data_IF_273591152169
#
_entry.id   IF_273591152169
#
_cell.length_a   1.000
_cell.length_b   1.000
_cell.length_c   1.000
_cell.angle_alpha   90.00
_cell.angle_beta   90.00
_cell.angle_gamma   90.00
#
_symmetry.space_group_name_H-M   'P 1'
#
loop_
_entity.id
_entity.type
_entity.pdbx_description
1 polymer ?
#
# COMPACT_ATOMS: atom_id res chain seq x y z
N UNK A 1 -19.52 5.16 -14.74
CA UNK A 1 -19.58 4.30 -13.75
C UNK A 1 -18.02 4.59 -12.39
N UNK A 2 -18.86 4.36 -11.48
CA UNK A 2 -17.61 5.11 -10.31
C UNK A 2 -15.80 4.06 -10.70
N UNK A 3 -15.28 4.25 -9.60
CA UNK A 3 -13.92 3.98 -10.25
C UNK A 3 -14.30 2.25 -10.38
N UNK A 4 -14.32 1.71 -11.19
CA UNK A 4 -14.23 0.15 -11.48
C UNK A 4 -13.58 -0.93 -10.33
N UNK A 5 -14.06 -1.93 -10.18
CA UNK A 5 -13.20 -2.56 -9.04
C UNK A 5 -11.84 -3.05 -9.89
N UNK A 6 -11.11 -3.42 -8.40
CA UNK A 6 -9.91 -3.68 -9.33
C UNK A 6 -9.29 -2.67 -9.76
N UNK A 7 -9.36 -1.08 -9.39
CA UNK A 7 -8.36 -0.03 -9.86
C UNK A 7 -7.33 0.02 -8.80
N UNK A 8 -6.21 -0.63 -9.09
CA UNK A 8 -5.02 -0.35 -8.64
C UNK A 8 -4.52 1.33 -8.35
N UNK A 9 -3.80 0.76 -7.23
CA UNK A 9 -3.25 2.82 -6.66
C UNK A 9 -1.84 3.18 -7.78
N UNK A 10 -1.36 1.94 -8.27
CA UNK A 10 -0.53 2.18 -9.55
C UNK A 10 0.71 2.20 -9.08
N UNK A 11 2.12 2.14 -9.37
CA UNK A 11 3.17 2.26 -9.18
C UNK A 11 3.77 4.20 -9.03
N UNK A 12 2.77 4.52 -10.04
CA UNK A 12 3.66 5.88 -9.68
C UNK A 12 3.25 6.61 -8.37
N UNK A 13 1.63 6.27 -7.62
CA UNK A 13 1.21 6.93 -6.31
C UNK A 13 1.91 6.12 -5.75
N UNK A 14 1.61 4.66 -5.54
CA UNK A 14 3.28 4.18 -4.74
C UNK A 14 4.25 5.20 -4.30
N UNK A 15 5.01 5.07 -5.54
CA UNK A 15 6.12 5.97 -5.13
C UNK A 15 6.08 7.45 -4.71
N UNK A 16 5.17 7.78 -4.79
CA UNK A 16 4.28 9.21 -4.09
C UNK A 16 4.07 9.09 -2.69
N UNK A 17 3.92 8.14 -2.43
CA UNK A 17 3.69 7.61 -0.77
C UNK A 17 5.04 7.37 -0.38
N UNK A 18 5.56 6.26 -0.90
CA UNK A 18 7.43 6.37 -0.41
C UNK A 18 7.85 7.50 0.01
N UNK A 19 7.93 8.20 -0.99
CA UNK A 19 8.75 9.71 -0.54
C UNK A 19 8.27 10.16 0.54
N UNK A 20 6.94 10.76 0.30
CA UNK A 20 6.13 11.00 1.70
C UNK A 20 6.19 10.47 3.00
N UNK A 21 6.08 9.36 3.58
CA UNK A 21 6.30 8.37 4.07
C UNK A 21 8.15 8.60 4.88
N UNK A 22 8.97 8.44 3.87
CA UNK A 22 10.11 9.34 3.85
C UNK A 22 10.69 10.68 4.58
N UNK A 23 9.82 11.34 4.19
CA UNK A 23 9.84 12.74 4.37
C UNK A 23 9.44 13.09 5.71
N UNK A 24 7.92 12.57 5.81
CA UNK A 24 7.27 12.96 7.00
C UNK A 24 7.00 12.23 7.94
N UNK A 25 7.55 10.51 7.85
CA UNK A 25 7.19 9.72 8.68
C UNK A 25 8.90 9.88 9.60
N UNK A 26 8.62 8.90 10.53
CA UNK A 26 9.84 8.52 11.85
C UNK A 26 10.89 7.21 11.27
N UNK A 27 11.79 7.59 11.04
CA UNK A 27 12.86 6.86 10.70
C UNK A 27 13.21 5.40 12.17
N UNK A 28 12.71 3.86 12.09
CA UNK A 28 12.93 3.65 12.77
C UNK A 28 13.46 2.02 12.48
N UNK A 29 13.91 1.41 13.36
CA UNK A 29 14.38 -0.16 13.09
C UNK A 29 13.25 -1.22 13.43
N UNK A 30 12.20 -0.54 14.59
CA UNK A 30 10.78 -1.61 14.89
C UNK A 30 10.37 -2.42 13.87
N UNK A 31 10.17 -1.95 12.55
CA UNK A 31 9.83 -2.50 11.56
C UNK A 31 10.61 -3.51 10.54
N UNK A 32 11.93 -3.23 10.40
CA UNK A 32 12.59 -3.91 9.98
C UNK A 32 12.97 -5.16 10.83
N UNK A 33 13.38 -6.68 9.40
CA UNK A 33 14.08 -7.71 9.49
C UNK A 33 15.20 -8.15 9.34
N UNK A 34 15.94 -7.11 8.73
CA UNK A 34 17.21 -7.43 8.18
C UNK A 34 18.10 -6.33 8.78
N UNK A 35 19.84 -6.58 8.59
CA UNK A 35 20.25 -5.00 8.50
C UNK A 35 20.06 -4.30 7.63
N UNK A 36 20.35 -4.56 6.18
CA UNK A 36 20.16 -4.31 5.17
C UNK A 36 19.07 -3.66 5.09
N UNK A 37 17.67 -3.32 5.49
CA UNK A 37 16.39 -2.75 5.60
C UNK A 37 16.71 -1.28 6.36
N UNK A 38 15.77 -0.31 6.33
CA UNK A 38 15.64 0.96 6.42
C UNK A 38 14.09 0.79 6.86
N UNK A 39 13.53 1.45 7.98
CA UNK A 39 12.19 1.03 8.09
C UNK A 39 11.44 2.69 8.37
N UNK A 40 10.45 2.79 8.32
CA UNK A 40 9.65 4.26 8.68
C UNK A 40 8.02 3.59 9.27
N UNK A 41 7.91 4.52 9.93
CA UNK A 41 6.75 4.49 10.59
C UNK A 41 5.91 5.70 9.96
N UNK A 42 4.48 5.96 9.52
CA UNK A 42 4.02 7.03 9.64
C UNK A 42 2.47 7.01 9.93
N UNK A 43 1.88 8.14 10.45
CA UNK A 43 0.60 8.00 10.72
C UNK A 43 -0.55 8.87 10.19
N UNK A 44 -1.20 8.46 8.83
CA UNK A 44 -2.43 9.04 7.96
C UNK A 44 -3.06 9.77 8.45
N UNK A 45 -3.70 10.84 8.05
CA UNK A 45 -4.83 12.09 8.08
C UNK A 45 -6.31 10.91 8.49
N UNK A 46 -6.46 9.55 7.97
CA UNK A 46 -7.61 9.07 8.72
C UNK A 46 -7.31 7.76 10.04
N UNK A 47 -5.40 8.22 10.14
CA UNK A 47 -5.68 7.54 11.96
C UNK A 47 -4.91 5.56 11.12
N UNK A 48 -4.78 5.82 9.99
CA UNK A 48 -4.21 4.61 9.24
C UNK A 48 -2.51 4.41 10.03
N UNK A 49 -1.73 3.54 9.94
CA UNK A 49 -0.69 3.15 10.42
C UNK A 49 0.34 2.88 8.93
N UNK A 50 0.82 3.70 8.94
CA UNK A 50 1.78 3.07 7.33
C UNK A 50 3.34 2.33 7.80
N UNK A 51 3.68 1.78 7.66
CA UNK A 51 5.33 0.79 7.63
C UNK A 51 5.47 1.06 6.36
N UNK A 52 6.93 1.47 6.43
CA UNK A 52 7.78 1.54 5.12
C UNK A 52 8.91 0.72 5.83
N UNK A 53 9.11 -0.47 4.38
CA UNK A 53 10.53 -0.69 4.37
C UNK A 53 11.09 -1.05 3.16
N UNK A 54 12.56 -0.54 3.25
CA UNK A 54 13.43 -0.63 1.98
C UNK A 54 14.53 -1.38 2.07
N UNK A 55 14.60 -2.40 1.56
CA UNK A 55 15.64 -3.30 1.32
C UNK A 55 16.93 -2.15 0.75
N UNK A 56 17.81 -2.03 1.23
CA UNK A 56 19.16 -0.95 1.09
C UNK A 56 20.22 -1.90 -0.30
N UNK A 57 20.21 -3.32 -0.25
CA UNK A 57 20.76 -3.71 -1.12
C UNK A 57 20.02 -4.24 -2.64
N UNK A 58 18.96 -4.59 -2.77
CA UNK A 58 18.13 -5.13 -3.35
C UNK A 58 17.36 -3.67 -3.97
N UNK A 59 16.51 -2.64 -2.99
CA UNK A 59 16.44 -1.75 -4.00
C UNK A 59 14.86 -1.56 -3.53
N UNK A 60 14.45 -2.88 -3.37
CA UNK A 60 12.94 -3.46 -2.65
C UNK A 60 12.09 -3.03 -1.62
N UNK A 61 10.80 -2.19 -1.80
CA UNK A 61 9.78 -1.66 -1.10
C UNK A 61 9.24 -2.04 -0.76
N UNK A 62 8.70 -2.05 0.39
CA UNK A 62 7.13 -2.76 0.95
C UNK A 62 6.27 -1.58 1.81
N UNK A 63 5.32 -0.85 1.49
CA UNK A 63 4.57 -0.28 2.32
C UNK A 63 3.41 -1.21 2.77
N UNK A 64 3.20 -0.82 4.13
CA UNK A 64 1.86 -1.78 4.82
C UNK A 64 0.85 -0.89 5.47
N UNK A 65 -0.17 -0.73 5.10
CA UNK A 65 -1.21 0.20 5.68
C UNK A 65 -2.41 -0.75 6.41
N UNK A 66 -2.50 -0.11 8.29
CA UNK A 66 -3.10 -0.95 8.76
C UNK A 66 -4.32 -0.14 9.38
N UNK A 67 -4.97 -0.08 8.86
CA UNK A 67 -6.18 0.98 9.40
C UNK A 67 -7.15 0.49 10.80
N UNK A 68 -6.47 1.14 11.62
CA UNK A 68 -6.83 0.60 13.37
C UNK A 68 -8.75 0.57 12.98
N UNK A 69 -9.06 0.02 14.33
CA UNK A 69 -10.09 -1.04 14.81
C UNK A 69 -11.14 -1.63 14.13
N UNK A 70 -11.95 -1.63 14.86
CA UNK A 70 -12.85 -3.45 14.61
C UNK A 70 -13.61 -2.70 13.25
N UNK A 71 -14.29 -3.56 12.54
CA UNK A 71 -15.36 -4.06 11.44
C UNK A 71 -17.01 -4.39 12.21
N UNK A 72 -17.74 -3.86 11.79
CA UNK A 72 -19.08 -3.82 12.42
C UNK A 72 -19.43 -4.67 11.58
N UNK A 73 -20.72 -5.74 11.86
CA UNK A 73 -21.02 -6.66 10.86
C UNK A 73 -22.19 -6.65 11.62
N UNK A 74 -23.64 -6.09 11.16
CA UNK A 74 -25.00 -5.56 11.76
C UNK A 74 -24.83 -4.64 12.81
N UNK A 75 -25.34 -5.31 13.59
CA UNK A 75 -25.40 -4.94 15.41
C UNK A 75 -24.09 -5.22 16.03
N UNK A 76 -23.35 -6.03 15.75
CA UNK A 76 -21.98 -6.59 16.05
C UNK A 76 -20.75 -5.64 15.60
N UNK A 77 -20.09 -5.23 17.18
CA UNK A 77 -18.46 -4.96 16.90
C UNK A 77 -17.99 -6.30 16.76
N UNK A 78 -16.93 -6.20 15.75
CA UNK A 78 -15.71 -7.87 15.70
C UNK A 78 -14.87 -7.20 16.30
N UNK A 79 -14.07 -7.16 17.30
CA UNK A 79 -13.22 -6.84 17.94
C UNK A 79 -11.54 -6.42 17.29
N UNK A 80 -11.48 -7.61 16.10
CA UNK A 80 -9.87 -8.14 15.69
C UNK A 80 -10.08 -8.50 14.33
N UNK A 81 -10.91 -7.27 13.47
CA UNK A 81 -10.57 -7.66 12.30
C UNK A 81 -9.77 -6.53 11.88
N UNK A 82 -8.17 -6.77 11.40
CA UNK A 82 -7.36 -5.40 10.87
C UNK A 82 -7.40 -5.70 9.32
N UNK A 83 -7.62 -4.65 8.70
CA UNK A 83 -8.05 -4.52 7.46
C UNK A 83 -5.95 -3.63 6.88
N UNK A 84 -5.58 -4.65 6.50
CA UNK A 84 -4.18 -4.23 6.08
C UNK A 84 -4.32 -4.34 4.87
N UNK A 85 -3.15 -3.72 4.46
CA UNK A 85 -3.43 -3.38 2.51
C UNK A 85 -1.43 -3.28 2.12
N UNK A 86 -1.27 -4.39 1.43
CA UNK A 86 0.30 -3.95 1.26
C UNK A 86 0.76 -3.74 -0.37
N UNK A 87 1.35 -2.79 -0.43
CA UNK A 87 2.10 -2.34 -1.79
C UNK A 87 3.43 -2.55 -1.72
N UNK A 88 3.94 -2.75 -2.53
CA UNK A 88 5.89 -3.68 -2.36
C UNK A 88 5.92 -3.24 -4.27
N UNK A 89 6.97 -2.97 -4.45
CA UNK A 89 7.62 -3.00 -5.70
C UNK A 89 9.32 -4.08 -5.27
N UNK A 90 9.40 -4.98 -6.37
CA UNK A 90 10.42 -6.18 -5.96
C UNK A 90 11.24 -5.33 -7.14
N UNK A 91 12.04 -5.18 -7.34
CA UNK A 91 13.14 -4.87 -8.17
C UNK A 91 13.71 -5.83 -9.24
N UNK A 92 14.01 -5.82 -9.97
CA UNK A 92 14.60 -6.34 -10.66
C UNK A 92 16.30 -7.07 -10.65
N UNK A 93 16.57 -7.83 -10.46
CA UNK A 93 17.85 -8.70 -10.62
C UNK A 93 18.55 -9.15 -11.38
N UNK A 94 19.96 -9.04 -11.98
CA UNK A 94 20.09 -9.75 -13.01
C UNK A 94 21.09 -10.87 -12.23
N UNK A 95 20.83 -12.31 -12.68
CA UNK A 95 21.40 -13.45 -12.18
C UNK A 95 21.59 -14.15 -13.06
N UNK A 96 22.10 -15.05 -13.08
CA UNK A 96 22.55 -16.53 -13.91
C UNK A 96 21.65 -16.98 -15.20
N UNK A 97 19.95 -16.66 -14.24
CA UNK A 97 19.07 -17.48 -15.20
C UNK A 97 18.35 -16.13 -16.10
N UNK A 98 19.22 -14.92 -15.71
CA UNK A 98 19.07 -13.76 -17.43
C UNK A 98 19.92 -13.83 -18.21
N UNK A 99 20.79 -14.21 -17.56
CA UNK A 99 22.11 -13.93 -18.90
C UNK A 99 22.69 -12.95 -18.88
N UNK A 100 22.52 -11.95 -18.06
CA UNK A 100 23.55 -10.68 -17.50
C UNK A 100 22.17 -9.11 -17.89
N UNK A 101 20.94 -9.98 -18.38
CA UNK A 101 19.82 -8.82 -18.32
C UNK A 101 19.75 -8.60 -17.59
N UNK A 102 19.21 -7.30 -16.80
CA UNK A 102 18.19 -7.35 -15.68
C UNK A 102 16.75 -6.94 -15.74
N UNK A 103 15.78 -8.17 -15.46
CA UNK A 103 14.58 -8.45 -15.71
C UNK A 103 13.60 -7.01 -15.01
N UNK A 104 12.22 -6.58 -15.31
CA UNK A 104 11.88 -5.66 -14.75
C UNK A 104 11.61 -5.51 -13.80
N UNK A 105 11.36 -4.57 -13.16
CA UNK A 105 11.04 -4.58 -12.35
C UNK A 105 9.02 -4.89 -11.45
N UNK A 106 8.60 -5.28 -10.90
CA UNK A 106 7.51 -6.39 -10.57
C UNK A 106 6.70 -5.57 -8.89
N UNK A 107 5.79 -5.00 -9.33
CA UNK A 107 4.81 -3.98 -8.38
C UNK A 107 3.41 -4.32 -8.42
N UNK A 108 2.97 -5.11 -7.00
CA UNK A 108 2.03 -5.33 -6.62
C UNK A 108 1.24 -5.12 -5.09
N UNK A 109 -0.12 -5.25 -5.31
CA UNK A 109 -1.09 -4.80 -4.26
C UNK A 109 -1.87 -5.69 -3.66
N UNK A 110 -1.88 -6.36 -2.26
CA UNK A 110 -2.27 -7.15 -2.00
C UNK A 110 -3.35 -6.82 -0.62
N UNK A 111 -4.40 -7.06 -0.17
CA UNK A 111 -4.98 -6.68 0.96
C UNK A 111 -5.38 -8.17 1.89
N UNK A 112 -5.43 -8.05 3.45
CA UNK A 112 -5.51 -8.82 3.46
C UNK A 112 -6.29 -8.78 5.12
N UNK A 113 -7.00 -9.42 5.47
CA UNK A 113 -7.78 -9.31 6.37
C UNK A 113 -8.19 -10.16 7.59
N UNK A 114 -7.92 -9.51 8.81
CA UNK A 114 -7.21 -11.10 9.92
C UNK A 114 -9.27 -10.80 10.27
N UNK A 115 -9.20 -12.14 10.39
CA UNK A 115 -10.81 -12.49 11.29
C UNK A 115 -10.53 -12.64 12.55
N UNK A 116 -11.87 -12.70 13.39
CA UNK A 116 -11.73 -13.13 14.67
C UNK A 116 -10.63 -14.05 15.73
N UNK A 117 -10.61 -15.14 15.08
CA UNK A 117 -9.50 -16.07 15.30
C UNK A 117 -8.00 -15.62 14.54
N UNK A 118 -7.81 -14.94 14.70
CA UNK A 118 -6.09 -14.44 14.34
C UNK A 118 -5.78 -14.59 13.07
N UNK A 119 -6.77 -15.37 11.88
CA UNK A 119 -6.17 -15.74 10.94
C UNK A 119 -6.13 -15.09 9.70
N UNK A 120 -5.34 -14.94 9.04
CA UNK A 120 -5.52 -14.03 7.76
C UNK A 120 -6.07 -14.28 6.43
N UNK A 121 -6.94 -14.02 5.61
CA UNK A 121 -7.18 -14.52 4.40
C UNK A 121 -6.89 -13.21 3.79
N UNK A 122 -6.08 -13.86 2.71
CA UNK A 122 -5.47 -12.70 1.06
C UNK A 122 -6.98 -12.76 0.42
N UNK A 123 -6.86 -11.54 0.21
CA UNK A 123 -7.47 -10.75 -1.10
C UNK A 123 -6.76 -10.47 -1.64
N UNK A 124 -7.04 -10.82 -2.78
CA UNK A 124 -6.13 -10.06 -4.26
C UNK A 124 -6.00 -8.81 -4.33
N UNK A 125 -7.07 -7.88 -4.62
CA UNK A 125 -7.05 -7.04 -4.72
C UNK A 125 -7.29 -6.07 -3.20
N UNK A 126 -6.81 -4.78 -3.50
CA UNK A 126 -6.74 -3.63 -2.28
C UNK A 126 -8.14 -3.21 -2.69
N UNK A 127 -8.89 -2.89 -1.87
CA UNK A 127 -10.53 -1.98 -2.64
C UNK A 127 -10.15 -0.52 -2.81
N UNK A 128 -11.58 -0.20 -3.65
CA UNK A 128 -11.33 1.46 -4.14
C UNK A 128 -11.61 2.16 -2.86
N UNK A 129 -11.86 2.14 -1.71
CA UNK A 129 -11.79 2.53 -0.61
C UNK A 129 -10.81 3.18 -0.02
N UNK A 130 -9.81 1.81 0.02
CA UNK A 130 -8.12 1.68 0.40
C UNK A 130 -7.95 2.80 -0.68
N UNK A 131 -7.62 2.31 -1.64
CA UNK A 131 -6.68 3.50 -2.86
C UNK A 131 -7.57 4.97 -3.00
N UNK A 132 -8.50 4.96 -2.58
CA UNK A 132 -9.08 6.53 -2.50
C UNK A 132 -8.76 7.43 -1.15
N UNK A 133 -8.49 6.38 -0.05
CA UNK A 133 -7.99 6.69 1.68
C UNK A 133 -6.20 7.45 0.98
N UNK A 134 -5.88 6.52 0.49
CA UNK A 134 -4.37 6.63 0.01
C UNK A 134 -4.22 8.07 -0.55
N UNK A 135 -4.96 8.15 -1.91
CA UNK A 135 -4.99 8.91 -2.73
C UNK A 135 -5.41 10.80 -2.11
N UNK A 136 -6.41 10.43 -0.88
CA UNK A 136 -6.47 11.76 -0.20
C UNK A 136 -4.98 11.91 0.78
N UNK A 137 -4.54 11.18 1.10
CA UNK A 137 -3.48 10.97 1.58
C UNK A 137 -2.27 11.50 1.18
N UNK A 138 -2.31 11.58 -0.28
CA UNK A 138 -1.33 12.15 -1.25
C UNK A 138 -2.07 13.08 -1.49
N UNK A 139 -2.92 13.75 -1.23
CA UNK A 139 -3.51 15.42 -2.16
C UNK A 139 -3.69 15.05 -3.39
N UNK A 140 -3.87 13.91 -3.86
CA UNK A 140 -4.24 13.78 -5.38
C UNK A 140 -5.73 13.89 -5.50
N UNK A 141 -6.40 14.91 -6.38
CA UNK A 141 -7.54 15.13 -6.72
C UNK A 141 -8.55 14.24 -7.24
N UNK A 142 -9.70 13.58 -7.27
CA UNK A 142 -10.34 13.26 -7.92
C UNK A 142 -11.07 14.17 -8.69
N UNK A 143 -11.44 13.92 -10.38
CA UNK A 143 -12.27 14.43 -10.95
C UNK A 143 -13.37 13.53 -11.50
N UNK A 144 -14.65 14.07 -11.25
CA UNK A 144 -15.60 12.98 -12.13
C UNK A 144 -15.52 13.45 -13.46
N UNK A 145 -15.55 12.71 -14.26
CA UNK A 145 -15.67 12.43 -15.45
C UNK A 145 -17.01 12.54 -16.19
N UNK A 146 -17.13 13.47 -17.48
CA UNK A 146 -18.65 13.69 -18.55
C UNK A 146 -18.93 11.89 -18.15
N UNK A 147 -20.19 11.68 -17.75
CA UNK A 147 -20.60 10.46 -17.87
C UNK A 147 -20.84 9.44 -16.73
N UNK A 148 -20.33 10.27 -15.67
CA UNK A 148 -20.54 9.61 -14.40
C UNK A 148 -19.15 9.21 -13.51
N UNK A 149 -18.02 8.75 -14.66
CA UNK A 149 -16.78 8.36 -13.65
C UNK A 149 -15.96 8.73 -13.12
N UNK A 150 -15.20 8.41 -12.57
CA UNK A 150 -14.00 9.33 -11.66
C UNK A 150 -12.79 9.13 -12.49
N UNK A 151 -12.09 10.37 -12.38
CA UNK A 151 -10.67 9.93 -13.27
C UNK A 151 -9.67 10.26 -11.76
N UNK A 152 -8.57 10.20 -11.62
CA UNK A 152 -7.64 10.72 -10.72
C UNK A 152 -6.80 11.72 -11.73
N UNK A 153 -6.74 13.18 -11.28
CA UNK A 153 -6.01 13.96 -11.76
C UNK A 153 -4.88 13.78 -11.78
N UNK A 154 -3.84 13.39 -12.97
CA UNK A 154 -2.37 13.41 -13.20
C UNK A 154 -1.43 14.31 -12.99
N UNK A 155 -0.69 14.14 -12.47
CA UNK A 155 0.54 15.54 -12.25
C UNK A 155 0.80 16.01 -13.87
N UNK A 156 -0.19 15.90 -15.19
CA UNK A 156 0.33 16.93 -16.01
C UNK A 156 0.24 18.25 -16.02
#
# INVERSE_FOLDING_TARGET
PAIAEGVKLGFDKFMMLVDKIKRLGRKTDAVTQKEREVGYTYKGKDGSEYELVEDLTTGDVRITKDKPGGMTVGDKSLDVIEDRSTFYVKRGQADETTKGKTPPDEYDEVKEISGPDGTFDDIDEVDNKTVKEILEELDVPMIKKAGGGLAYMLGE
#
